data_IF_684666240216
#
_entry.id   IF_684666240216
#
_cell.length_a   1.000
_cell.length_b   1.000
_cell.length_c   1.000
_cell.angle_alpha   90.00
_cell.angle_beta   90.00
_cell.angle_gamma   90.00
#
_symmetry.space_group_name_H-M   'P 1'
#
loop_
_entity.id
_entity.type
_entity.pdbx_description
1 polymer ?
#
# COMPACT_ATOMS: atom_id res chain seq x y z
N UNK A 1 6.44 -3.27 -23.74
CA UNK A 1 5.34 -2.76 -22.88
C UNK A 1 5.51 -1.64 -21.94
N UNK A 2 4.39 -0.65 -21.90
CA UNK A 2 4.86 0.62 -21.47
C UNK A 2 4.57 0.18 -19.59
N UNK A 3 5.46 0.41 -19.20
CA UNK A 3 5.69 0.63 -17.63
C UNK A 3 4.25 1.57 -17.13
N UNK A 4 3.64 1.15 -16.35
CA UNK A 4 2.23 2.72 -16.35
C UNK A 4 3.53 3.19 -14.77
N UNK A 5 3.19 4.83 -15.00
CA UNK A 5 3.18 5.80 -14.12
C UNK A 5 3.00 5.37 -12.53
N UNK A 6 3.30 5.16 -11.79
CA UNK A 6 2.79 5.34 -10.56
C UNK A 6 2.98 6.32 -10.28
N UNK A 7 1.18 6.26 -8.97
CA UNK A 7 0.40 7.55 -8.82
C UNK A 7 0.72 8.33 -7.52
N UNK A 8 0.13 9.03 -7.39
CA UNK A 8 0.88 10.18 -6.51
C UNK A 8 -0.62 9.79 -5.40
N UNK A 9 0.04 8.54 -4.43
CA UNK A 9 -0.68 8.33 -3.39
C UNK A 9 -0.29 8.48 -2.15
N UNK A 10 -0.83 9.05 -1.13
CA UNK A 10 -0.36 9.20 0.50
C UNK A 10 -0.11 7.92 0.97
N UNK A 11 0.16 7.65 2.10
CA UNK A 11 0.32 6.02 2.96
C UNK A 11 -1.12 5.47 3.18
N UNK A 12 -1.63 7.00 3.88
CA UNK A 12 -3.26 6.74 3.99
C UNK A 12 -4.05 6.20 2.90
N UNK A 13 -3.67 6.34 1.54
CA UNK A 13 -4.94 6.42 0.75
C UNK A 13 -4.34 4.81 -0.09
N UNK A 14 -3.00 4.44 0.33
CA UNK A 14 -2.57 2.92 0.18
C UNK A 14 -3.03 2.14 0.89
N UNK A 15 -2.97 2.37 2.27
CA UNK A 15 -3.86 1.77 3.34
C UNK A 15 -4.89 1.59 3.14
N UNK A 16 -5.82 2.59 2.80
CA UNK A 16 -6.89 2.10 2.26
C UNK A 16 -7.76 1.45 1.51
N UNK A 17 -6.79 1.53 0.27
CA UNK A 17 -6.75 0.49 -0.94
C UNK A 17 -6.13 -0.76 -0.34
N UNK A 18 -5.01 -1.00 0.01
CA UNK A 18 -4.80 -2.34 1.05
C UNK A 18 -6.27 -3.09 1.91
N UNK A 19 -6.81 -2.22 2.57
CA UNK A 19 -8.31 -2.58 3.30
C UNK A 19 -8.89 -3.12 2.49
N UNK A 20 -9.72 -2.46 1.24
CA UNK A 20 -10.12 -2.38 0.60
C UNK A 20 -10.18 -3.87 -0.51
N UNK A 21 -8.81 -4.47 -0.89
CA UNK A 21 -8.28 -5.44 -1.42
C UNK A 21 -8.76 -6.50 -0.10
N UNK A 22 -9.10 -6.40 0.89
CA UNK A 22 -9.29 -7.58 1.71
C UNK A 22 -7.92 -7.75 3.25
N UNK A 23 -6.56 -6.70 3.11
CA UNK A 23 -5.58 -6.54 3.84
C UNK A 23 -6.33 -6.23 5.34
N UNK A 24 -5.96 -6.98 6.22
CA UNK A 24 -6.22 -6.40 7.86
C UNK A 24 -5.27 -5.74 8.58
N UNK A 25 -5.26 -4.39 8.75
CA UNK A 25 -4.81 -3.73 9.64
C UNK A 25 -4.40 -4.56 11.65
N UNK A 26 -3.20 -4.78 11.65
CA UNK A 26 -2.58 -5.53 12.53
C UNK A 26 -1.98 -4.87 13.60
N UNK A 27 -1.28 -4.12 13.22
CA UNK A 27 -0.31 -3.42 14.19
C UNK A 27 0.10 -1.84 13.73
N UNK A 28 0.17 -1.31 14.72
CA UNK A 28 0.94 0.13 14.65
C UNK A 28 1.56 1.23 15.29
N UNK A 29 2.41 1.26 14.92
CA UNK A 29 4.16 1.74 15.34
C UNK A 29 4.69 3.11 14.91
N UNK A 30 4.33 4.28 15.81
CA UNK A 30 4.42 5.45 14.94
C UNK A 30 3.86 5.76 13.83
N UNK A 31 4.23 5.89 12.62
CA UNK A 31 3.82 6.45 11.42
C UNK A 31 3.83 4.39 10.91
N UNK A 32 4.30 3.56 10.80
CA UNK A 32 4.32 2.67 10.49
C UNK A 32 3.12 1.70 10.64
N UNK A 33 1.93 1.41 9.75
CA UNK A 33 1.11 0.68 9.71
C UNK A 33 1.38 -0.32 9.04
N UNK A 34 1.05 -1.78 9.85
CA UNK A 34 1.50 -3.21 9.39
C UNK A 34 0.17 -3.49 9.22
N UNK A 35 0.02 -4.05 7.82
CA UNK A 35 -1.18 -5.20 7.52
C UNK A 35 -0.85 -6.92 7.25
N UNK A 36 -1.66 -7.10 7.70
CA UNK A 36 -1.88 -8.67 7.22
C UNK A 36 -2.49 -8.86 5.65
N UNK A 37 -1.53 -9.99 5.02
CA UNK A 37 -2.51 -10.33 3.69
C UNK A 37 -3.45 -11.23 3.59
N UNK A 38 -4.71 -11.34 2.75
CA UNK A 38 -5.46 -12.28 2.93
C UNK A 38 -4.93 -13.88 2.87
N UNK A 39 -5.75 -14.29 3.47
CA UNK A 39 -4.93 -15.75 3.90
C UNK A 39 -3.97 -15.61 4.91
N UNK A 40 -3.81 -14.96 5.42
CA UNK A 40 -2.93 -14.82 6.52
C UNK A 40 -1.17 -14.50 6.18
N UNK A 41 -0.22 -14.82 7.15
CA UNK A 41 1.17 -14.78 6.39
C UNK A 41 1.87 -13.52 6.65
N UNK A 42 2.50 -13.19 5.84
CA UNK A 42 3.41 -11.68 5.75
C UNK A 42 2.86 -10.47 6.18
N UNK A 43 3.34 -9.81 6.54
CA UNK A 43 3.01 -8.63 6.92
C UNK A 43 3.64 -7.43 5.77
N UNK A 44 3.02 -6.22 5.64
CA UNK A 44 2.99 -5.15 4.46
C UNK A 44 3.46 -4.08 5.63
N UNK A 45 4.45 -3.03 5.44
CA UNK A 45 4.17 -1.96 6.31
C UNK A 45 3.91 -0.80 5.33
N UNK A 46 2.97 -0.33 5.70
CA UNK A 46 3.00 1.57 4.92
C UNK A 46 3.23 2.34 5.98
N UNK A 47 3.88 3.34 5.38
CA UNK A 47 4.62 3.93 6.37
C UNK A 47 3.57 5.37 5.99
N UNK A 48 2.52 5.64 7.08
CA UNK A 48 1.61 7.09 6.76
C UNK A 48 1.49 8.09 7.93
N UNK A 49 2.13 9.50 7.07
CA UNK A 49 2.46 10.79 7.49
C UNK A 49 1.29 11.71 6.98
N UNK A 50 0.01 11.42 7.31
CA UNK A 50 -0.85 12.26 6.69
C UNK A 50 -0.93 12.49 5.44
N UNK A 51 -1.46 12.98 4.80
CA UNK A 51 -1.95 13.00 3.61
C UNK A 51 -0.50 13.84 2.19
N UNK A 52 0.56 12.94 3.09
CA UNK A 52 1.80 13.09 2.23
C UNK A 52 2.46 12.04 1.37
N UNK A 53 2.25 12.27 0.52
CA UNK A 53 2.67 11.29 -0.95
C UNK A 53 3.58 10.78 -0.53
N UNK A 54 3.47 9.32 -0.51
CA UNK A 54 4.72 8.41 -0.55
C UNK A 54 5.68 8.45 -1.46
N UNK A 55 7.45 8.59 -1.57
CA UNK A 55 8.24 8.36 -2.79
C UNK A 55 7.77 6.66 -3.82
N UNK A 56 8.42 7.31 -5.12
CA UNK A 56 7.92 6.23 -5.49
C UNK A 56 8.59 4.87 -5.35
N UNK A 57 9.67 5.02 -4.99
CA UNK A 57 10.39 3.45 -4.05
C UNK A 57 9.71 2.79 -3.26
N UNK A 58 8.61 3.78 -2.76
CA UNK A 58 8.48 3.35 -1.27
C UNK A 58 6.61 2.57 -1.75
N UNK A 59 5.95 3.09 -2.89
CA UNK A 59 4.83 2.43 -3.22
C UNK A 59 5.03 1.40 -4.08
N UNK A 60 6.46 1.57 -5.20
CA UNK A 60 7.00 0.49 -5.63
C UNK A 60 6.95 -1.23 -4.80
N UNK A 61 8.06 -0.60 -3.52
CA UNK A 61 8.09 -1.55 -2.77
C UNK A 61 6.98 -2.17 -2.40
N UNK A 62 6.02 -1.37 -1.66
CA UNK A 62 4.63 -1.86 -1.25
C UNK A 62 3.86 -2.55 -2.19
N UNK A 63 3.37 -2.10 -3.09
CA UNK A 63 3.23 -2.97 -4.63
C UNK A 63 3.72 -4.47 -5.17
N UNK A 64 5.26 -4.72 -4.88
CA UNK A 64 5.84 -5.80 -4.64
C UNK A 64 5.33 -6.84 -3.83
N UNK A 65 5.81 -6.13 -2.70
CA UNK A 65 5.44 -6.94 -1.40
C UNK A 65 3.59 -7.85 -1.54
N UNK A 66 2.70 -6.56 -2.14
CA UNK A 66 1.05 -7.21 -2.06
C UNK A 66 0.90 -7.69 -3.04
N UNK A 67 1.14 -7.77 -4.03
CA UNK A 67 1.46 -8.48 -5.15
C UNK A 67 -0.01 -7.79 -6.44
N UNK A 68 -0.18 -6.55 -5.90
CA UNK A 68 -0.91 -5.59 -6.95
C UNK A 68 -0.05 -5.14 -8.24
N UNK A 69 -0.62 -4.86 -8.81
CA UNK A 69 -0.44 -4.16 -10.25
C UNK A 69 -0.96 -2.37 -9.98
N UNK A 70 -0.05 -1.63 -10.85
CA UNK A 70 -0.55 -0.17 -10.90
C UNK A 70 -1.94 -0.30 -10.60
N UNK A 71 -2.59 -0.81 -11.75
CA UNK A 71 -4.37 -0.84 -12.50
C UNK A 71 -5.15 -1.16 -11.16
N UNK A 72 -4.66 -2.20 -10.91
CA UNK A 72 -5.37 -2.46 -9.23
C UNK A 72 -5.57 -1.83 -8.35
N UNK A 73 -3.80 -0.76 -7.88
CA UNK A 73 -4.11 0.55 -7.16
C UNK A 73 -5.00 1.24 -7.48
N UNK A 74 -5.17 1.62 -8.70
CA UNK A 74 -5.62 2.93 -9.62
C UNK A 74 -7.33 2.76 -9.23
N UNK A 75 -7.64 1.58 -9.57
CA UNK A 75 -8.93 1.27 -9.10
C UNK A 75 -9.09 1.35 -7.52
N UNK A 76 -8.80 1.34 -6.61
CA UNK A 76 -8.83 1.02 -5.33
C UNK A 76 -8.82 2.23 -4.22
N UNK A 77 -7.89 3.36 -5.21
CA UNK A 77 -7.68 4.59 -4.85
C UNK A 77 -8.94 5.37 -4.41
#
# INVERSE_FOLDING_TARGET
MMTPRLPRASGKDVMAALTRSGFRLVHVRGSHHYLEQPGGGRLVTVPVHGNKTLKPKTLKSILDQTGLTVDELLELL
#
